data_IF_607156330909
#
_entry.id   IF_607156330909
#
_cell.length_a   1.000
_cell.length_b   1.000
_cell.length_c   1.000
_cell.angle_alpha   90.00
_cell.angle_beta   90.00
_cell.angle_gamma   90.00
#
_symmetry.space_group_name_H-M   'P 1'
#
loop_
_entity.id
_entity.type
_entity.pdbx_description
1 polymer ?
#
# COMPACT_ATOMS: atom_id res chain seq x y z
N UNK A 1 -33.76 3.69 -4.06
CA UNK A 1 -32.85 4.86 -4.11
C UNK A 1 -32.26 4.86 -5.31
N UNK A 2 -31.74 6.45 -5.84
CA UNK A 2 -31.37 7.21 -6.87
C UNK A 2 -29.86 6.96 -6.73
N UNK A 3 -29.14 5.97 -7.85
CA UNK A 3 -27.67 6.63 -8.22
C UNK A 3 -27.06 6.96 -9.26
N UNK A 4 -26.11 7.95 -8.77
CA UNK A 4 -25.75 8.39 -9.75
C UNK A 4 -24.49 8.11 -10.12
N UNK A 5 -23.76 8.30 -11.60
CA UNK A 5 -22.36 8.07 -11.74
C UNK A 5 -22.11 8.96 -12.72
N UNK A 6 -20.60 9.09 -13.05
CA UNK A 6 -20.21 9.86 -14.24
C UNK A 6 -20.21 11.25 -14.17
N UNK A 7 -20.62 12.22 -15.02
CA UNK A 7 -19.87 13.89 -14.87
C UNK A 7 -20.82 14.45 -14.12
N UNK A 8 -22.49 13.82 -14.02
CA UNK A 8 -23.28 14.17 -12.53
C UNK A 8 -22.83 14.56 -11.45
N UNK A 9 -21.74 13.67 -10.85
CA UNK A 9 -21.17 13.58 -9.78
C UNK A 9 -19.84 14.58 -10.07
N UNK A 10 -19.75 15.75 -11.09
CA UNK A 10 -18.73 16.75 -11.21
C UNK A 10 -17.14 15.80 -11.87
N UNK A 11 -17.37 14.82 -12.03
CA UNK A 11 -16.12 14.17 -12.71
C UNK A 11 -16.05 14.18 -14.26
N UNK A 12 -14.54 14.38 -14.51
CA UNK A 12 -14.51 14.28 -16.23
C UNK A 12 -13.15 13.22 -16.25
N UNK A 13 -13.68 12.43 -17.07
CA UNK A 13 -13.01 10.84 -17.84
C UNK A 13 -13.71 9.68 -17.40
N UNK A 14 -13.26 9.25 -18.71
CA UNK A 14 -13.85 8.12 -19.02
C UNK A 14 -13.83 6.19 -17.90
N UNK A 15 -12.39 6.70 -17.65
CA UNK A 15 -12.54 5.63 -16.41
C UNK A 15 -13.51 6.10 -14.93
N UNK A 16 -13.02 7.52 -14.67
CA UNK A 16 -13.97 7.78 -13.60
C UNK A 16 -15.54 7.18 -14.10
N UNK A 17 -15.78 7.52 -14.88
CA UNK A 17 -17.41 7.45 -14.92
C UNK A 17 -17.51 5.52 -15.30
N UNK A 18 -16.80 4.96 -15.99
CA UNK A 18 -16.65 3.48 -15.70
C UNK A 18 -16.32 2.95 -14.12
N UNK A 19 -15.84 3.53 -13.44
CA UNK A 19 -15.56 3.08 -11.99
C UNK A 19 -17.00 3.70 -11.15
N UNK A 20 -17.27 4.70 -11.31
CA UNK A 20 -18.33 5.13 -10.28
C UNK A 20 -19.69 4.23 -11.00
N UNK A 21 -20.02 3.93 -11.88
CA UNK A 21 -20.94 2.82 -12.42
C UNK A 21 -20.71 1.79 -11.99
N UNK A 22 -19.66 1.20 -12.05
CA UNK A 22 -19.00 -0.09 -11.23
C UNK A 22 -20.16 -0.35 -9.84
N UNK A 23 -19.35 0.58 -9.36
CA UNK A 23 -19.65 1.22 -7.62
C UNK A 23 -21.39 1.16 -7.57
N UNK A 24 -22.24 2.16 -8.39
CA UNK A 24 -23.52 2.67 -8.33
C UNK A 24 -24.31 0.90 -8.25
N UNK A 25 -23.96 0.26 -9.94
CA UNK A 25 -24.23 -0.92 -9.88
C UNK A 25 -24.48 -1.87 -9.04
N UNK A 26 -23.38 -1.75 -8.66
CA UNK A 26 -23.22 -3.27 -7.04
C UNK A 26 -24.02 -2.77 -6.36
N UNK A 27 -24.22 -1.67 -5.64
CA UNK A 27 -24.66 -1.23 -4.65
C UNK A 27 -26.29 -1.23 -4.60
N UNK A 28 -26.56 -0.18 -6.12
CA UNK A 28 -28.13 -0.79 -6.72
C UNK A 28 -28.37 -2.23 -6.08
N UNK A 29 -28.01 -3.07 -6.83
CA UNK A 29 -28.37 -4.59 -6.65
C UNK A 29 -28.46 -5.17 -5.34
N UNK A 30 -27.17 -4.64 -4.28
CA UNK A 30 -27.22 -5.52 -3.43
C UNK A 30 -27.23 -3.93 -1.90
N UNK A 31 -28.40 -3.71 -1.71
CA UNK A 31 -28.59 -2.45 -0.54
C UNK A 31 -28.24 -3.15 0.89
N UNK A 32 -28.48 -4.00 0.91
CA UNK A 32 -28.32 -4.83 2.75
C UNK A 32 -26.88 -5.14 3.01
N UNK A 33 -25.91 -5.28 1.47
CA UNK A 33 -24.10 -5.24 1.85
C UNK A 33 -23.83 -4.52 0.75
N UNK A 34 -23.65 -3.26 0.68
CA UNK A 34 -23.59 -2.11 -0.15
C UNK A 34 -22.11 -2.37 -0.27
N UNK A 35 -21.23 -2.52 -1.38
CA UNK A 35 -19.64 -2.17 -1.98
C UNK A 35 -18.99 -1.06 -1.59
N UNK A 36 -18.55 -1.44 -0.16
CA UNK A 36 -17.33 -0.09 0.56
C UNK A 36 -16.05 -0.09 0.05
N UNK A 37 -15.23 0.57 -0.79
CA UNK A 37 -14.14 0.78 -0.43
C UNK A 37 -13.62 1.91 -0.35
N UNK A 38 -12.45 1.54 0.25
CA UNK A 38 -11.40 2.89 1.34
C UNK A 38 -10.57 3.18 0.36
N UNK A 39 -9.74 4.29 0.50
CA UNK A 39 -8.81 5.48 -0.05
C UNK A 39 -7.59 3.99 0.22
N UNK A 40 -7.76 2.88 1.04
CA UNK A 40 -6.24 2.41 1.07
C UNK A 40 -6.68 1.35 0.42
N UNK A 41 -7.61 0.91 -0.56
CA UNK A 41 -7.71 0.01 -0.93
C UNK A 41 -8.12 -0.04 -2.89
N UNK A 42 -8.20 1.73 -3.09
CA UNK A 42 -8.13 1.65 -4.11
C UNK A 42 -8.23 2.73 -5.32
N UNK A 43 -8.08 2.93 -6.03
CA UNK A 43 -8.18 4.55 -6.46
C UNK A 43 -9.81 5.07 -6.87
N UNK A 44 -10.65 4.06 -6.71
CA UNK A 44 -12.43 4.19 -7.06
C UNK A 44 -12.68 4.45 -5.38
N UNK A 45 -11.82 4.25 -4.63
CA UNK A 45 -11.92 4.09 -3.15
C UNK A 45 -11.68 5.65 -2.71
N UNK A 46 -10.44 6.31 -3.56
CA UNK A 46 -10.19 7.86 -3.26
C UNK A 46 -11.20 8.52 -3.87
N UNK A 47 -11.74 8.11 -5.17
CA UNK A 47 -12.43 9.14 -6.08
C UNK A 47 -13.68 9.00 -5.47
N UNK A 48 -14.87 8.19 -4.18
CA UNK A 48 -15.45 8.42 -4.20
C UNK A 48 -15.33 8.72 -2.79
N UNK A 49 -14.19 8.63 -1.96
CA UNK A 49 -13.88 9.87 -0.64
C UNK A 49 -13.93 11.18 -0.64
N UNK A 50 -13.23 11.49 -2.26
CA UNK A 50 -12.60 12.69 -2.24
C UNK A 50 -13.97 13.61 -3.05
N UNK A 51 -14.92 13.20 -3.60
CA UNK A 51 -16.80 13.70 -4.17
C UNK A 51 -17.20 13.78 -2.79
N UNK A 52 -17.45 12.57 -2.08
CA UNK A 52 -18.55 12.75 -0.80
C UNK A 52 -18.14 13.79 0.20
N UNK A 53 -16.44 13.87 0.56
CA UNK A 53 -15.99 15.09 1.69
C UNK A 53 -15.98 15.90 1.34
N UNK A 54 -15.14 16.52 -0.28
CA UNK A 54 -14.89 17.64 -0.26
C UNK A 54 -15.28 18.22 -1.30
N UNK A 55 -16.34 17.13 -2.35
CA UNK A 55 -17.54 17.91 -3.48
C UNK A 55 -16.60 18.43 -5.03
N UNK A 56 -16.60 18.68 -5.79
CA UNK A 56 -16.17 19.17 -7.10
C UNK A 56 -16.73 20.62 -7.55
N UNK A 57 -15.48 21.40 -7.05
CA UNK A 57 -16.10 22.94 -7.90
C UNK A 57 -15.43 22.95 -8.94
N UNK A 58 -14.56 22.24 -9.11
CA UNK A 58 -13.85 22.16 -10.61
C UNK A 58 -14.22 21.00 -11.60
N UNK A 59 -13.86 20.20 -12.51
CA UNK A 59 -14.44 18.91 -13.38
C UNK A 59 -13.08 17.71 -12.31
N UNK A 60 -13.57 17.42 -11.75
CA UNK A 60 -12.58 16.08 -10.91
C UNK A 60 -12.37 15.41 -12.07
N UNK A 61 -10.96 14.64 -12.12
CA UNK A 61 -9.84 14.27 -12.75
C UNK A 61 -8.93 13.27 -11.87
N UNK A 62 -9.17 11.85 -11.88
CA UNK A 62 -8.20 10.95 -11.01
C UNK A 62 -7.09 11.04 -11.17
N UNK A 63 -5.92 11.91 -10.43
CA UNK A 63 -4.45 11.91 -10.92
C UNK A 63 -3.91 10.72 -9.61
N UNK A 64 -2.49 10.18 -9.96
CA UNK A 64 -1.98 9.33 -9.16
C UNK A 64 -1.65 10.20 -7.83
N UNK A 65 -1.59 11.85 -8.39
CA UNK A 65 -0.74 12.85 -6.66
C UNK A 65 -2.25 13.04 -5.57
N UNK A 66 -3.02 12.66 -6.34
CA UNK A 66 -4.09 12.42 -5.08
C UNK A 66 -4.33 10.93 -4.80
N UNK A 67 -3.41 10.25 -5.02
CA UNK A 67 -3.35 8.56 -4.43
C UNK A 67 -2.23 8.96 -3.17
N UNK A 68 -2.40 8.78 -1.90
CA UNK A 68 -1.27 8.89 -0.42
C UNK A 68 -0.14 7.37 -0.62
N UNK A 69 -1.92 6.39 -1.28
CA UNK A 69 -0.69 4.87 -0.95
C UNK A 69 -0.57 4.34 -2.84
N UNK A 70 -0.15 5.52 -3.56
CA UNK A 70 -0.08 4.89 -5.33
C UNK A 70 1.39 3.95 -5.25
N UNK A 71 1.81 3.78 -4.46
CA UNK A 71 3.09 2.66 -4.56
C UNK A 71 2.68 1.16 -4.48
N UNK A 72 1.33 1.11 -3.29
CA UNK A 72 0.93 -0.42 -2.98
C UNK A 72 -0.35 -0.20 -4.07
N UNK A 73 -1.41 1.05 -4.05
CA UNK A 73 -2.63 0.88 -4.88
C UNK A 73 -1.92 1.45 -6.72
N UNK A 74 -1.27 -0.47 -7.12
CA UNK A 74 -0.84 -0.37 -8.66
C UNK A 74 -1.65 -1.05 -9.27
N UNK A 75 -1.91 -0.92 -10.79
CA UNK A 75 -2.65 -1.56 -11.97
C UNK A 75 -1.94 -2.74 -12.28
N UNK A 76 -1.18 -3.10 -11.70
CA UNK A 76 -0.38 -4.42 -11.97
C UNK A 76 -0.45 -5.50 -10.71
N UNK A 77 -0.96 -4.86 -9.30
CA UNK A 77 -1.53 -5.83 -8.57
C UNK A 77 -3.01 -5.79 -8.22
N UNK A 78 -3.63 -4.72 -8.87
CA UNK A 78 -5.07 -4.56 -9.20
C UNK A 78 -6.41 -5.85 -8.61
N UNK A 79 -5.56 -6.48 -9.73
CA UNK A 79 -6.34 -7.81 -9.50
C UNK A 79 -6.69 -8.92 -8.37
N UNK A 80 -5.54 -8.97 -7.49
CA UNK A 80 -5.06 -9.54 -6.19
C UNK A 80 -5.80 -8.83 -5.11
N UNK A 81 -5.55 -7.40 -5.16
CA UNK A 81 -6.36 -6.91 -4.24
C UNK A 81 -8.32 -6.50 -4.12
N UNK A 82 -8.68 -6.79 -5.55
CA UNK A 82 -9.91 -5.97 -5.54
C UNK A 82 -10.79 -7.43 -6.21
N UNK A 83 -9.96 -7.86 -6.74
CA UNK A 83 -10.83 -9.59 -7.10
C UNK A 83 -11.35 -10.26 -5.95
N UNK A 84 -11.15 -10.39 -4.36
CA UNK A 84 -11.74 -11.25 -3.72
C UNK A 84 -13.10 -10.41 -3.18
N UNK A 85 -13.32 -9.10 -3.44
CA UNK A 85 -14.11 -8.35 -2.58
C UNK A 85 -14.95 -7.92 -3.71
N UNK A 86 -14.84 -7.64 -5.25
CA UNK A 86 -15.53 -8.26 -6.43
C UNK A 86 -16.52 -9.42 -6.23
N UNK A 87 -15.33 -10.90 -6.19
CA UNK A 87 -16.68 -12.03 -5.81
C UNK A 87 -17.37 -12.15 -4.45
N UNK A 88 -16.86 -11.02 -3.53
CA UNK A 88 -18.21 -11.44 -2.64
C UNK A 88 -19.16 -10.61 -2.77
N UNK A 89 -19.16 -9.68 -3.68
CA UNK A 89 -20.76 -8.85 -3.90
C UNK A 89 -20.82 -9.20 -5.08
N UNK A 90 -20.93 -10.71 -5.75
CA UNK A 90 -21.29 -11.24 -7.16
C UNK A 90 -20.39 -10.62 -8.57
N UNK A 91 -19.68 -10.16 -8.39
CA UNK A 91 -19.28 -9.05 -9.61
C UNK A 91 -18.23 -10.23 -10.40
N UNK A 92 -17.28 -11.01 -9.73
CA UNK A 92 -16.43 -11.42 -10.09
C UNK A 92 -16.99 -13.13 -10.03
N UNK A 93 -16.69 -13.96 -11.27
CA UNK A 93 -16.82 -15.37 -11.95
C UNK A 93 -15.76 -16.25 -10.73
N UNK A 94 -16.04 -17.60 -10.00
CA UNK A 94 -15.45 -18.25 -9.07
C UNK A 94 -13.99 -18.32 -10.05
N UNK A 95 -14.08 -18.98 -11.11
CA UNK A 95 -12.94 -18.97 -12.40
C UNK A 95 -11.98 -18.18 -12.06
N UNK A 96 -12.51 -16.33 -12.38
CA UNK A 96 -11.32 -15.19 -11.96
C UNK A 96 -11.13 -15.37 -10.65
N UNK A 97 -11.77 -15.12 -9.85
CA UNK A 97 -11.31 -15.46 -8.48
C UNK A 97 -10.35 -16.49 -8.01
N UNK A 98 -10.17 -17.73 -8.43
CA UNK A 98 -9.35 -18.65 -8.41
C UNK A 98 -7.94 -18.86 -9.43
N UNK A 99 -8.31 -18.16 -10.68
CA UNK A 99 -7.12 -17.21 -11.18
C UNK A 99 -5.98 -16.47 -10.85
N UNK A 100 -6.88 -15.19 -9.53
CA UNK A 100 -6.14 -14.23 -8.80
C UNK A 100 -5.59 -14.64 -7.80
N UNK A 101 -6.52 -16.06 -7.33
CA UNK A 101 -5.37 -16.55 -6.10
C UNK A 101 -4.23 -17.32 -6.38
N UNK A 102 -4.62 -17.90 -7.25
CA UNK A 102 -3.14 -19.06 -8.19
C UNK A 102 -1.85 -18.19 -8.03
N UNK A 103 -2.18 -17.01 -8.71
CA UNK A 103 -1.14 -16.18 -9.17
C UNK A 103 -0.97 -15.14 -7.82
N UNK A 104 -1.60 -14.54 -6.59
CA UNK A 104 -1.31 -14.56 -5.39
C UNK A 104 -0.12 -15.45 -4.95
N UNK A 105 -0.48 -16.76 -4.57
CA UNK A 105 0.44 -17.84 -4.30
C UNK A 105 1.87 -18.08 -4.68
N UNK A 106 1.67 -17.95 -6.57
CA UNK A 106 2.78 -18.10 -7.25
C UNK A 106 3.96 -16.53 -6.70
N UNK A 107 3.30 -15.55 -6.76
CA UNK A 107 4.24 -14.43 -6.48
C UNK A 107 4.53 -14.24 -4.81
N UNK A 108 3.67 -14.67 -3.83
CA UNK A 108 4.14 -14.78 -2.52
C UNK A 108 5.23 -15.83 -2.45
N UNK A 109 5.26 -16.70 -3.39
CA UNK A 109 5.88 -17.87 -3.10
C UNK A 109 7.67 -18.02 -3.62
N UNK A 110 7.50 -16.79 -4.83
CA UNK A 110 8.44 -16.53 -5.84
C UNK A 110 9.31 -15.11 -4.81
N UNK A 111 8.70 -14.19 -3.81
CA UNK A 111 8.87 -13.69 -2.54
C UNK A 111 9.76 -14.38 -1.70
N UNK A 112 8.93 -15.47 -1.76
CA UNK A 112 10.01 -16.46 -0.45
C UNK A 112 11.56 -16.96 -0.55
N UNK A 113 11.34 -17.25 -2.13
CA UNK A 113 12.49 -18.28 -2.59
C UNK A 113 13.61 -17.08 -3.00
N UNK A 114 13.37 -16.00 -3.45
CA UNK A 114 14.54 -14.94 -3.53
C UNK A 114 14.84 -14.71 -2.31
N UNK A 115 14.20 -14.20 -1.18
CA UNK A 115 14.25 -13.89 -0.15
C UNK A 115 15.05 -14.66 1.03
N UNK A 116 15.03 -15.93 1.01
CA UNK A 116 15.32 -16.88 1.91
C UNK A 116 16.01 -18.07 1.44
N UNK A 117 16.31 -18.25 0.35
CA UNK A 117 17.03 -19.28 -0.29
C UNK A 117 18.84 -18.96 0.07
N UNK A 118 19.21 -19.37 0.71
CA UNK A 118 20.69 -19.43 1.06
C UNK A 118 21.80 -19.51 0.35
N UNK A 119 21.48 -20.57 -0.43
CA UNK A 119 22.41 -20.89 -1.60
C UNK A 119 22.24 -19.88 -2.69
N UNK A 120 21.73 -18.69 -2.98
CA UNK A 120 21.33 -17.58 -4.20
C UNK A 120 21.97 -16.55 -3.36
N UNK A 121 22.24 -16.29 -2.39
CA UNK A 121 23.33 -14.95 -1.98
C UNK A 121 24.56 -15.27 -2.14
N UNK A 122 25.25 -14.20 -2.85
CA UNK A 122 26.29 -13.97 -3.78
C UNK A 122 27.03 -12.41 -3.20
N UNK A 123 28.02 -12.52 -2.89
CA UNK A 123 29.05 -11.30 -3.30
C UNK A 123 28.72 -10.17 -4.26
N UNK A 124 28.64 -8.90 -4.15
CA UNK A 124 28.09 -8.04 -5.12
C UNK A 124 29.06 -8.01 -6.37
N UNK A 125 30.43 -8.72 -6.34
CA UNK A 125 31.48 -8.78 -7.69
C UNK A 125 30.85 -10.14 -8.36
N UNK A 126 30.13 -10.92 -7.68
CA UNK A 126 29.48 -11.92 -8.62
C UNK A 126 28.07 -12.20 -9.23
N UNK A 127 27.36 -11.21 -8.17
CA UNK A 127 26.33 -10.72 -8.91
C UNK A 127 26.52 -10.01 -10.39
N UNK A 128 27.56 -9.10 -10.67
CA UNK A 128 27.97 -8.12 -11.41
C UNK A 128 28.12 -9.25 -12.61
N UNK A 129 29.06 -9.86 -11.51
CA UNK A 129 30.09 -11.18 -12.84
C UNK A 129 28.71 -12.09 -13.72
N UNK A 130 27.84 -12.71 -13.01
CA UNK A 130 26.54 -13.01 -13.63
C UNK A 130 25.72 -12.05 -14.49
N UNK A 131 25.99 -10.43 -15.24
CA UNK A 131 24.93 -9.35 -15.48
C UNK A 131 24.06 -8.80 -14.73
N UNK A 132 23.78 -9.17 -14.00
CA UNK A 132 23.67 -8.02 -12.78
C UNK A 132 23.97 -6.65 -12.66
N UNK A 133 23.81 -5.58 -12.93
CA UNK A 133 24.54 -4.69 -13.28
C UNK A 133 24.28 -3.66 -12.30
N UNK A 134 22.60 -3.24 -11.62
CA UNK A 134 22.52 -2.64 -10.66
C UNK A 134 22.52 -4.21 -9.18
N UNK A 135 23.50 -3.64 -8.67
CA UNK A 135 23.53 -4.22 -7.17
C UNK A 135 24.08 -3.55 -6.38
N UNK A 136 23.35 -3.67 -4.85
CA UNK A 136 23.79 -2.81 -3.89
C UNK A 136 25.45 -2.59 -3.54
N UNK A 137 25.68 -1.64 -3.10
CA UNK A 137 27.38 -1.31 -2.17
C UNK A 137 27.33 -2.40 -1.30
N UNK A 138 27.99 -3.46 -1.29
CA UNK A 138 28.35 -4.46 -0.01
C UNK A 138 29.69 -3.92 0.21
N UNK A 139 29.53 -3.17 1.15
CA UNK A 139 31.49 -3.09 1.37
C UNK A 139 31.34 -4.63 2.67
N UNK A 140 32.60 -5.23 2.77
CA UNK A 140 33.43 -6.06 3.33
C UNK A 140 32.94 -7.60 3.09
N UNK A 141 32.46 -7.68 1.59
CA UNK A 141 32.23 -8.98 1.45
C UNK A 141 30.81 -9.59 2.17
N UNK A 142 30.41 -8.86 2.41
CA UNK A 142 28.63 -9.42 2.76
C UNK A 142 28.07 -10.06 1.37
N UNK A 143 27.34 -11.00 1.65
CA UNK A 143 26.29 -11.79 0.79
C UNK A 143 25.15 -10.98 0.78
N UNK A 144 24.38 -10.92 -0.81
CA UNK A 144 23.59 -10.26 -1.04
C UNK A 144 22.74 -10.79 -1.55
N UNK A 145 21.22 -11.30 -1.25
CA UNK A 145 20.17 -11.74 -1.70
C UNK A 145 19.76 -11.81 -3.44
N UNK A 146 19.02 -11.90 -3.99
CA UNK A 146 18.58 -11.61 -4.94
C UNK A 146 17.26 -10.86 -5.40
N UNK A 147 16.90 -10.46 -3.61
CA UNK A 147 15.65 -9.69 -3.37
C UNK A 147 16.19 -8.41 -3.21
N UNK A 148 17.61 -8.62 -2.67
CA UNK A 148 18.46 -7.11 -2.26
C UNK A 148 18.78 -6.52 -3.80
N UNK A 149 18.92 -7.41 -4.96
CA UNK A 149 19.55 -6.97 -6.14
C UNK A 149 18.72 -6.29 -7.13
N UNK A 150 17.37 -6.30 -6.78
CA UNK A 150 15.64 -6.54 -7.09
C UNK A 150 15.50 -5.02 -6.52
N UNK A 151 16.04 -4.69 -5.36
CA UNK A 151 15.39 -3.53 -4.26
C UNK A 151 16.80 -3.04 -5.12
N UNK A 152 17.58 -2.82 -5.95
CA UNK A 152 18.51 -2.02 -6.26
C UNK A 152 18.45 -1.17 -7.92
N UNK A 153 16.84 -1.86 -8.32
CA UNK A 153 16.27 -2.18 -9.77
C UNK A 153 17.09 -2.91 -10.39
N UNK A 154 17.73 -4.03 -10.39
CA UNK A 154 17.83 -5.23 -11.28
C UNK A 154 16.65 -5.77 -11.61
N UNK A 155 16.59 -6.02 -13.23
CA UNK A 155 15.41 -7.01 -13.70
C UNK A 155 15.54 -8.42 -13.36
N UNK A 156 13.93 -8.85 -12.92
CA UNK A 156 13.60 -10.16 -12.63
C UNK A 156 14.16 -11.25 -13.53
N UNK A 157 14.22 -10.96 -14.72
CA UNK A 157 15.14 -11.90 -15.86
C UNK A 157 16.68 -12.06 -15.75
N UNK A 158 17.22 -10.52 -15.70
CA UNK A 158 18.74 -11.20 -15.51
C UNK A 158 18.73 -11.37 -14.16
N UNK A 159 18.07 -12.01 -13.31
CA UNK A 159 18.26 -12.52 -11.94
C UNK A 159 18.35 -13.88 -11.95
N UNK A 160 17.20 -14.34 -12.70
CA UNK A 160 17.15 -15.44 -12.55
C UNK A 160 17.96 -16.21 -13.90
N UNK A 161 18.58 -15.62 -14.83
CA UNK A 161 19.52 -15.90 -15.52
C UNK A 161 20.77 -16.08 -15.08
N UNK A 162 21.07 -15.23 -13.96
CA UNK A 162 22.26 -15.31 -12.73
C UNK A 162 22.73 -16.31 -12.20
N UNK A 163 20.80 -16.73 -11.61
CA UNK A 163 21.11 -17.83 -10.53
C UNK A 163 20.95 -19.26 -11.46
N UNK A 164 20.40 -19.30 -12.90
CA UNK A 164 20.80 -20.16 -13.46
C UNK A 164 21.93 -20.51 -13.90
N UNK A 165 22.48 -19.83 -14.13
CA UNK A 165 24.42 -19.69 -14.57
C UNK A 165 25.23 -20.05 -13.35
N UNK A 166 24.57 -19.72 -12.30
CA UNK A 166 25.23 -20.02 -10.65
C UNK A 166 25.34 -21.87 -10.46
N UNK A 167 24.16 -22.13 -10.87
CA UNK A 167 23.57 -23.47 -9.71
C UNK A 167 24.52 -24.08 -11.15
N UNK A 168 24.44 -24.18 -12.37
CA UNK A 168 24.97 -24.80 -13.51
C UNK A 168 26.78 -24.98 -13.47
N UNK A 169 27.26 -23.85 -12.96
CA UNK A 169 28.84 -23.67 -12.40
C UNK A 169 28.98 -24.56 -11.30
N UNK A 170 28.32 -24.15 -10.15
CA UNK A 170 28.55 -25.62 -9.13
C UNK A 170 28.91 -26.83 -9.95
N UNK A 171 27.50 -26.89 -10.36
CA UNK A 171 27.70 -28.55 -10.96
C UNK A 171 28.74 -28.90 -11.82
N UNK A 172 29.22 -28.40 -12.29
CA UNK A 172 30.77 -28.60 -12.95
C UNK A 172 31.65 -28.37 -12.67
N UNK A 173 32.03 -27.92 -11.07
CA UNK A 173 32.96 -27.92 -10.54
C UNK A 173 33.33 -29.29 -9.76
N UNK A 174 31.84 -29.53 -8.74
CA UNK A 174 31.27 -30.72 -8.55
C UNK A 174 31.24 -31.97 -8.56
N UNK A 175 31.74 -33.38 -8.55
CA UNK A 175 31.37 -34.50 -9.42
C UNK A 175 30.48 -34.78 -8.40
N UNK A 176 31.43 -35.17 -6.83
CA UNK A 176 30.85 -36.01 -6.05
C UNK A 176 30.64 -35.15 -4.40
N UNK A 177 30.36 -34.05 -4.25
CA UNK A 177 29.56 -33.91 -2.81
C UNK A 177 28.56 -33.38 -2.62
N UNK A 178 27.13 -33.87 -2.65
CA UNK A 178 25.76 -33.65 -2.73
C UNK A 178 25.62 -32.61 -1.21
N UNK A 179 25.72 -31.72 -0.82
CA UNK A 179 25.47 -31.12 0.25
C UNK A 179 23.88 -31.05 0.29
N UNK A 180 23.76 -31.21 0.99
CA UNK A 180 21.80 -31.01 1.64
C UNK A 180 21.51 -29.13 0.98
N UNK A 181 22.34 -28.03 1.18
CA UNK A 181 21.95 -26.93 0.66
C UNK A 181 22.20 -26.49 -0.91
N UNK A 182 23.12 -27.32 -1.85
CA UNK A 182 23.25 -27.33 -3.03
C UNK A 182 21.96 -27.88 -4.06
N UNK A 183 21.15 -28.69 -2.86
CA UNK A 183 20.09 -29.45 -3.81
C UNK A 183 18.53 -28.39 -3.10
N UNK A 184 18.39 -27.95 -1.91
CA UNK A 184 17.87 -26.85 -1.62
C UNK A 184 17.75 -26.28 -2.65
N UNK A 185 18.91 -25.32 -3.06
CA UNK A 185 19.24 -24.21 -3.62
C UNK A 185 18.89 -24.53 -5.86
N UNK A 186 19.00 -25.68 -5.96
CA UNK A 186 18.73 -26.63 -7.73
C UNK A 186 16.93 -26.88 -7.18
N UNK A 187 16.29 -26.76 -6.51
CA UNK A 187 14.70 -27.32 -5.71
C UNK A 187 14.35 -25.48 -5.89
N UNK A 188 14.94 -24.90 -5.52
CA UNK A 188 14.44 -23.51 -5.35
C UNK A 188 14.20 -22.70 -6.96
N UNK A 189 15.56 -23.19 -7.50
CA UNK A 189 15.55 -22.44 -8.80
C UNK A 189 14.60 -23.28 -9.93
N UNK A 190 14.55 -24.52 -9.91
CA UNK A 190 13.19 -25.49 -10.74
C UNK A 190 12.07 -24.71 -10.36
N UNK A 191 11.56 -24.96 -9.06
CA UNK A 191 10.62 -24.06 -8.31
C UNK A 191 10.46 -22.37 -8.99
N UNK A 192 11.24 -21.59 -9.34
CA UNK A 192 11.17 -20.47 -9.85
C UNK A 192 11.11 -20.50 -11.49
N UNK A 193 11.68 -20.98 -11.97
CA UNK A 193 11.12 -21.63 -13.25
C UNK A 193 9.87 -21.95 -13.67
N UNK A 194 9.60 -23.23 -13.14
CA UNK A 194 7.97 -23.48 -13.18
C UNK A 194 7.19 -22.25 -12.85
N UNK A 195 7.65 -21.43 -12.00
CA UNK A 195 6.75 -20.01 -11.55
C UNK A 195 6.29 -19.34 -12.77
N UNK A 196 7.74 -18.94 -13.34
CA UNK A 196 8.09 -18.10 -14.90
C UNK A 196 7.11 -19.13 -16.33
N UNK A 197 7.46 -20.36 -15.92
CA UNK A 197 6.24 -20.52 -16.89
C UNK A 197 4.89 -20.85 -16.89
N UNK A 198 4.34 -21.09 -16.04
CA UNK A 198 3.23 -21.27 -15.26
C UNK A 198 2.12 -19.57 -15.70
N UNK A 199 3.06 -18.81 -14.90
CA UNK A 199 2.46 -17.24 -15.18
C UNK A 199 3.45 -16.11 -15.09
N UNK A 200 4.18 -15.64 -15.76
CA UNK A 200 5.37 -14.81 -15.75
C UNK A 200 4.80 -13.51 -14.99
N UNK A 201 3.72 -12.82 -14.82
CA UNK A 201 3.21 -11.91 -14.21
C UNK A 201 2.87 -12.16 -13.02
N UNK A 202 2.62 -13.32 -12.38
CA UNK A 202 3.47 -13.60 -10.62
C UNK A 202 4.40 -13.18 -10.79
N UNK A 203 5.48 -13.35 -11.22
CA UNK A 203 7.07 -13.00 -11.38
C UNK A 203 7.23 -11.48 -10.68
N UNK A 204 7.04 -11.34 -12.02
CA UNK A 204 7.23 -9.78 -12.28
C UNK A 204 6.22 -8.90 -11.20
N UNK A 205 5.13 -9.20 -10.49
CA UNK A 205 4.28 -8.69 -9.61
C UNK A 205 5.71 -8.90 -8.02
N UNK A 206 6.19 -9.92 -8.16
CA UNK A 206 6.75 -10.50 -7.10
C UNK A 206 8.64 -9.67 -7.02
N UNK A 207 8.66 -9.35 -8.32
CA UNK A 207 10.12 -8.43 -8.06
C UNK A 207 9.68 -7.10 -8.02
N UNK A 208 9.03 -6.48 -8.64
CA UNK A 208 7.95 -4.77 -8.65
C UNK A 208 7.71 -4.83 -6.80
N UNK A 209 6.75 -6.11 -6.40
CA UNK A 209 6.70 -5.41 -4.94
C UNK A 209 7.90 -5.83 -3.87
N UNK A 210 8.99 -6.38 -4.53
CA UNK A 210 9.99 -6.11 -4.26
C UNK A 210 10.87 -5.00 -4.28
N UNK A 211 11.10 -4.39 -4.90
CA UNK A 211 11.32 -3.54 -5.72
C UNK A 211 10.95 -2.07 -4.46
N UNK A 212 9.56 -2.12 -4.45
CA UNK A 212 8.67 -1.06 -3.58
C UNK A 212 8.99 -1.17 -2.66
N UNK A 213 9.48 -2.74 -2.01
CA UNK A 213 9.13 -3.02 -0.29
C UNK A 213 9.97 -1.93 0.31
N UNK A 214 10.87 -1.35 0.41
CA UNK A 214 11.71 -0.01 1.14
C UNK A 214 10.94 1.36 1.26
N UNK A 215 10.12 0.98 -0.03
CA UNK A 215 9.29 2.57 0.02
C UNK A 215 7.63 1.80 1.06
N UNK A 216 7.24 1.04 0.43
CA UNK A 216 6.05 0.65 1.03
C UNK A 216 6.08 0.45 2.72
N UNK A 217 7.11 0.34 2.73
CA UNK A 217 7.22 -0.14 4.44
C UNK A 217 7.18 1.66 5.30
N UNK A 218 8.66 2.50 4.74
CA UNK A 218 8.39 3.89 5.11
C UNK A 218 6.82 4.69 4.98
N UNK A 219 5.87 4.53 3.79
CA UNK A 219 4.83 5.04 3.57
C UNK A 219 4.17 4.38 4.52
N UNK A 220 3.92 3.23 4.78
CA UNK A 220 3.03 2.54 5.83
C UNK A 220 3.12 2.90 7.31
N UNK A 221 4.58 3.65 7.40
CA UNK A 221 4.72 4.04 8.81
C UNK A 221 4.14 5.49 8.67
N UNK A 222 4.70 6.11 7.83
CA UNK A 222 3.80 7.67 7.74
C UNK A 222 2.38 7.53 7.96
N UNK A 223 1.50 7.09 7.26
CA UNK A 223 0.28 6.97 7.28
C UNK A 223 -0.56 6.13 8.52
N UNK A 224 0.61 5.07 9.09
CA UNK A 224 -0.12 4.43 10.42
C UNK A 224 0.13 5.95 11.22
N UNK A 225 0.88 6.81 11.21
CA UNK A 225 1.35 7.69 12.60
C UNK A 225 0.53 9.04 11.80
N UNK A 226 -0.10 9.06 10.87
CA UNK A 226 -0.84 9.51 10.10
C UNK A 226 -2.30 10.00 10.53
N UNK A 227 -3.01 8.25 10.44
CA UNK A 227 -4.09 7.70 10.92
C UNK A 227 -4.19 7.84 12.70
N UNK A 228 -3.19 7.47 13.13
CA UNK A 228 -3.70 7.99 15.06
C UNK A 228 -3.76 9.16 15.31
N UNK A 229 -3.24 10.43 14.29
CA UNK A 229 -3.60 11.67 14.33
C UNK A 229 -4.99 11.95 13.80
N UNK A 230 -5.72 11.27 12.40
CA UNK A 230 -6.56 11.41 11.87
C UNK A 230 -7.95 10.79 13.00
N UNK A 231 -7.48 10.17 13.56
CA UNK A 231 -8.76 9.31 14.79
C UNK A 231 -8.70 10.45 15.97
N UNK A 232 -8.19 11.10 16.43
CA UNK A 232 -8.20 11.62 17.34
C UNK A 232 -9.23 12.75 17.28
N UNK A 233 -9.95 12.50 18.18
CA UNK A 233 -11.21 13.25 18.58
C UNK A 233 -10.98 14.57 19.19
N UNK A 234 -11.82 16.04 18.29
CA UNK A 234 -11.29 17.35 18.47
C UNK A 234 -12.54 17.10 19.63
N UNK A 235 -12.48 17.79 20.92
CA UNK A 235 -13.01 17.74 22.23
C UNK A 235 -14.21 18.75 21.51
N UNK A 236 -15.53 18.38 22.02
CA UNK A 236 -16.62 18.82 21.54
C UNK A 236 -17.24 20.70 22.08
N UNK A 237 -16.44 21.25 23.15
CA UNK A 237 -16.19 21.88 23.72
C UNK A 237 -15.08 23.00 23.58
N UNK A 238 -14.40 22.59 22.37
CA UNK A 238 -13.03 23.31 21.83
C UNK A 238 -13.66 24.75 21.45
N UNK A 239 -13.12 25.38 21.93
CA UNK A 239 -13.18 26.77 21.73
C UNK A 239 -12.01 27.62 20.66
N UNK A 240 -12.16 27.25 19.50
CA UNK A 240 -10.89 27.59 18.34
C UNK A 240 -10.05 29.40 19.03
N UNK A 241 -10.92 30.01 18.97
CA UNK A 241 -9.72 30.98 19.80
C UNK A 241 -8.48 30.72 20.62
N UNK A 242 -9.00 29.72 21.73
CA UNK A 242 -7.75 29.35 22.80
C UNK A 242 -6.92 28.28 21.84
N UNK A 243 -6.77 28.25 20.57
CA UNK A 243 -6.02 27.04 19.66
C UNK A 243 -4.89 28.07 19.16
N UNK A 244 -3.47 28.27 20.03
CA UNK A 244 -2.75 29.21 19.45
C UNK A 244 -2.09 28.39 17.76
N UNK A 245 -1.69 29.55 17.22
CA UNK A 245 -1.24 29.27 15.64
C UNK A 245 -2.56 29.03 14.68
N UNK A 246 -3.47 29.08 14.84
CA UNK A 246 -4.97 29.25 13.85
C UNK A 246 -4.64 30.69 13.17
N UNK A 247 -5.53 30.77 12.04
CA UNK A 247 -4.95 31.89 11.46
C UNK A 247 -6.62 32.22 11.37
N UNK A 248 -7.44 33.82 11.48
CA UNK A 248 -8.67 34.28 11.19
C UNK A 248 -9.54 33.24 10.37
N UNK A 249 -9.04 32.88 9.53
CA UNK A 249 -9.95 32.27 7.93
C UNK A 249 -9.94 30.54 8.68
N UNK A 250 -9.01 29.82 9.61
CA UNK A 250 -8.90 28.51 9.42
C UNK A 250 -9.98 28.48 10.91
N UNK A 251 -9.47 29.76 11.88
CA UNK A 251 -11.27 29.62 12.65
C UNK A 251 -12.40 29.38 12.46
N UNK A 252 -12.66 30.45 12.21
CA UNK A 252 -13.67 30.78 11.23
C UNK A 252 -14.57 29.61 10.07
N UNK A 253 -13.51 29.01 9.79
CA UNK A 253 -14.16 27.38 8.40
C UNK A 253 -14.40 26.54 9.94
N UNK A 254 -13.52 26.31 10.93
CA UNK A 254 -13.65 25.03 12.03
C UNK A 254 -15.15 25.22 12.66
N UNK A 255 -15.06 26.81 13.33
CA UNK A 255 -16.26 27.12 14.07
C UNK A 255 -17.61 26.46 13.48
N UNK A 256 -17.16 26.20 11.58
CA UNK A 256 -18.88 27.00 10.94
C UNK A 256 -18.66 25.45 11.11
N UNK A 257 -17.90 24.32 10.74
CA UNK A 257 -18.00 22.84 10.32
C UNK A 257 -18.32 22.10 11.64
N UNK A 258 -17.39 22.42 12.49
CA UNK A 258 -17.34 21.61 13.77
C UNK A 258 -16.93 20.28 13.76
N UNK A 259 -15.53 20.06 13.09
CA UNK A 259 -15.31 18.26 12.78
C UNK A 259 -15.46 18.10 14.22
N UNK A 260 -15.58 16.14 14.37
CA UNK A 260 -15.57 16.10 15.09
C UNK A 260 -14.18 15.24 15.53
N UNK A 261 -13.62 14.80 14.41
CA UNK A 261 -11.87 14.31 14.27
C UNK A 261 -11.01 15.18 13.89
N UNK A 262 -9.57 14.99 13.94
CA UNK A 262 -8.34 16.12 13.13
C UNK A 262 -8.62 15.34 11.79
N UNK A 263 -9.04 14.36 11.34
CA UNK A 263 -9.22 13.96 9.98
C UNK A 263 -10.20 14.35 9.18
N UNK A 264 -11.23 14.76 10.01
CA UNK A 264 -12.18 15.41 9.49
C UNK A 264 -12.15 17.06 9.56
N UNK A 265 -11.51 17.56 10.24
CA UNK A 265 -11.06 18.81 10.05
C UNK A 265 -10.02 18.95 8.61
N UNK A 266 -9.10 17.87 8.84
CA UNK A 266 -8.05 18.14 7.52
C UNK A 266 -9.05 18.36 5.84
N UNK A 267 -9.94 17.96 5.97
CA UNK A 267 -10.56 17.31 4.75
C UNK A 267 -11.36 18.51 4.67
N UNK A 268 -11.77 20.06 5.18
CA UNK A 268 -12.49 21.29 5.14
C UNK A 268 -11.69 21.71 4.39
N UNK A 269 -12.29 22.66 3.17
CA UNK A 269 -11.60 23.67 2.20
C UNK A 269 -11.24 24.51 2.88
N UNK A 270 -9.71 24.90 2.66
CA UNK A 270 -9.04 26.00 2.81
C UNK A 270 -8.89 26.11 4.09
N UNK A 271 -8.73 24.84 5.10
CA UNK A 271 -8.27 24.29 6.13
C UNK A 271 -6.49 24.43 6.20
N UNK A 272 -5.68 25.48 6.64
CA UNK A 272 -4.16 24.73 6.11
C UNK A 272 -3.26 23.92 6.98
N UNK A 273 -2.68 23.52 6.86
CA UNK A 273 -1.71 22.41 7.29
C UNK A 273 -1.02 22.69 8.70
N UNK A 274 -0.87 24.13 8.78
CA UNK A 274 -0.20 24.81 10.17
C UNK A 274 -1.49 24.70 10.71
N UNK A 275 -2.68 24.79 10.59
CA UNK A 275 -4.27 24.94 11.43
C UNK A 275 -3.82 23.49 12.24
N UNK A 276 -3.94 22.43 11.01
CA UNK A 276 -3.66 21.18 11.70
C UNK A 276 -2.67 20.54 12.44
N UNK A 277 -1.60 21.06 12.35
CA UNK A 277 -0.25 20.96 13.46
C UNK A 277 -0.92 21.56 14.70
N UNK A 278 -1.50 22.98 14.48
CA UNK A 278 -1.69 23.53 15.73
C UNK A 278 -3.10 23.20 16.57
N UNK A 279 -4.33 22.31 15.69
CA UNK A 279 -5.19 21.32 16.21
C UNK A 279 -4.63 20.16 17.10
N UNK A 280 -3.19 19.48 16.41
CA UNK A 280 -2.94 18.16 16.89
C UNK A 280 -2.31 18.76 18.52
N UNK A 281 -1.38 19.51 18.25
CA UNK A 281 -0.95 20.09 19.61
C UNK A 281 -1.80 20.41 20.47
N UNK A 282 -2.82 21.34 20.09
CA UNK A 282 -4.41 21.58 21.06
C UNK A 282 -4.74 19.98 21.77
N UNK A 283 -5.24 18.73 21.10
CA UNK A 283 -6.03 17.75 21.52
C UNK A 283 -4.64 17.10 21.70
N UNK A 284 -3.72 16.78 21.40
CA UNK A 284 -2.94 16.04 22.33
C UNK A 284 -1.96 16.19 23.74
N UNK A 285 -2.34 17.74 23.62
CA UNK A 285 -2.09 18.64 25.17
C UNK A 285 -3.28 18.22 25.76
N UNK A 286 -4.66 18.07 25.97
CA UNK A 286 -6.09 18.33 26.35
C UNK A 286 -5.69 17.01 27.14
N UNK A 287 -5.80 16.02 26.15
CA UNK A 287 -5.83 14.12 26.39
C UNK A 287 -4.71 14.00 27.42
N UNK A 288 -3.46 14.19 27.73
CA UNK A 288 -2.53 14.01 28.38
C UNK A 288 -3.10 15.18 29.59
N UNK A 289 -3.73 16.03 29.66
CA UNK A 289 -4.16 16.57 30.67
C UNK A 289 -5.22 15.81 32.23
N UNK A 290 -6.01 15.51 31.18
CA UNK A 290 -7.20 14.66 31.18
C UNK A 290 -6.93 13.48 31.69
N UNK A 291 -6.16 12.32 31.29
CA UNK A 291 -5.46 11.49 31.80
C UNK A 291 -4.89 11.74 33.29
N UNK A 292 -3.73 12.63 33.46
CA UNK A 292 -3.18 13.36 34.85
C UNK A 292 -4.49 13.26 35.55
N UNK A 293 -5.60 13.83 35.53
CA UNK A 293 -6.77 14.37 36.53
C UNK A 293 -7.30 12.76 36.43
N UNK A 294 -7.25 11.66 35.43
CA UNK A 294 -7.93 10.35 35.90
C UNK A 294 -6.77 9.94 36.94
N UNK A 295 -6.15 10.03 36.32
CA UNK A 295 -4.78 9.43 37.36
C UNK A 295 -4.76 9.76 38.89
N UNK A 296 -4.94 11.08 39.40
CA UNK A 296 -5.10 11.52 40.37
C UNK A 296 -6.35 11.36 40.97
N UNK A 297 -7.81 11.13 40.80
CA UNK A 297 -8.91 10.73 41.16
C UNK A 297 -8.47 9.30 41.72
N UNK A 298 -8.27 8.31 40.74
CA UNK A 298 -7.43 7.37 40.94
C UNK A 298 -7.06 6.84 42.85
N UNK A 299 -5.98 7.77 42.62
CA UNK A 299 -5.04 7.89 43.88
C UNK A 299 -5.71 8.42 45.07
N UNK A 300 -6.53 9.35 44.98
CA UNK A 300 -7.34 9.63 46.12
C UNK A 300 -8.52 9.13 46.74
N UNK A 301 -9.10 8.18 45.71
CA UNK A 301 -10.03 7.09 46.42
C UNK A 301 -9.49 5.65 46.74
N UNK A 302 -8.40 5.77 47.21
CA UNK A 302 -7.75 4.50 47.02
C UNK A 302 -6.97 5.07 49.08
#
# INVERSE_FOLDING_TARGET
GLYLAGQINGTTGYEEAAAQGVLAGANAADRDSPLELSRDSSYLGVLADDLTTRGATEPYRMFSSRVERRLSIRGDNADIRLTKIGHKCGLVSDERYQFATERENLSKRAIHLLKNTNGFRQQAKQWIHLGCMRCPDARHGRLISPAEVIQSGEEIGNIINALSQMVSNTKAEKENSIYDEEKETETALRELLDIRERDISALELASTDLYYENYIRRQSKDVSDMKKDETLIIPEDINYDDVFGLSAEDKEKLASVRPETLGHAGRIQGVSQSAMLSLLRYCQKKDRYDERQKEKKVFINK
#
